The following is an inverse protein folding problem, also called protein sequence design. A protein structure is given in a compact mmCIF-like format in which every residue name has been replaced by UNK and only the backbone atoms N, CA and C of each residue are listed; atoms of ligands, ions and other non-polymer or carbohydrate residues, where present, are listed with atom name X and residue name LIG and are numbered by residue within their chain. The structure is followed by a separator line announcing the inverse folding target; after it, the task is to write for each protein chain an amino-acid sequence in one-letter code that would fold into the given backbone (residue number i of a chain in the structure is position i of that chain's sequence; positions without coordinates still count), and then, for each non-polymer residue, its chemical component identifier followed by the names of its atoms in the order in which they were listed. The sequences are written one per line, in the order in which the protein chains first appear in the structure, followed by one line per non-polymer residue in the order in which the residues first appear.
data_IF_480852521532
#
_entry.id   IF_480852521532
#
_cell.length_a   1.000
_cell.length_b   1.000
_cell.length_c   1.000
_cell.angle_alpha   90.00
_cell.angle_beta   90.00
_cell.angle_gamma   90.00
#
_symmetry.space_group_name_H-M   'P 1'
#
loop_
_entity.id
_entity.type
_entity.pdbx_description
1 polymer ?
#
# COMPACT_ATOMS: atom_id res chain seq x y z
N UNK A 1 -27.19 11.71 26.79
CA UNK A 1 -25.97 10.31 26.47
C UNK A 1 -26.22 10.57 25.34
N UNK A 2 -25.27 10.66 24.00
CA UNK A 2 -25.42 10.14 22.65
C UNK A 2 -25.36 8.81 22.89
N UNK A 3 -25.33 7.96 22.07
CA UNK A 3 -25.04 6.48 22.01
C UNK A 3 -24.83 6.16 20.83
N UNK A 4 -23.09 5.95 20.25
CA UNK A 4 -22.77 6.14 18.95
C UNK A 4 -22.67 4.75 18.85
N UNK A 5 -23.26 4.33 17.91
CA UNK A 5 -23.53 2.93 17.03
C UNK A 5 -22.51 2.72 16.14
N UNK A 6 -21.64 1.73 16.16
CA UNK A 6 -20.67 1.79 15.96
C UNK A 6 -21.23 1.26 14.62
N UNK A 7 -20.69 0.99 13.34
CA UNK A 7 -21.75 0.28 12.42
C UNK A 7 -20.53 -0.84 11.76
N UNK A 8 -20.59 -2.04 12.02
CA UNK A 8 -19.48 -2.86 11.45
C UNK A 8 -19.90 -3.38 9.91
N UNK A 9 -18.82 -3.01 9.02
CA UNK A 9 -19.52 -3.07 7.62
C UNK A 9 -18.66 -4.89 7.87
N UNK A 10 -20.03 -5.81 7.49
CA UNK A 10 -19.25 -6.97 7.63
C UNK A 10 -18.89 -7.93 6.29
N UNK A 11 -17.64 -7.82 5.68
CA UNK A 11 -17.12 -7.80 4.20
C UNK A 11 -17.48 -9.56 4.14
N UNK A 12 -17.98 -10.05 3.22
CA UNK A 12 -18.07 -11.47 2.81
C UNK A 12 -16.48 -12.23 2.44
N UNK A 13 -16.73 -13.43 2.20
CA UNK A 13 -15.32 -14.07 2.29
C UNK A 13 -15.12 -13.68 0.58
N UNK A 14 -15.76 -13.52 -0.08
CA UNK A 14 -15.31 -13.14 -1.90
C UNK A 14 -14.72 -11.93 -1.51
N UNK A 15 -15.34 -11.02 -0.79
CA UNK A 15 -14.88 -9.25 -0.92
C UNK A 15 -13.51 -9.42 -0.39
N UNK A 16 -13.47 -9.96 0.79
CA UNK A 16 -12.18 -9.89 1.43
C UNK A 16 -11.00 -10.26 0.55
N UNK A 17 -11.15 -11.36 -0.48
CA UNK A 17 -10.36 -12.53 -1.29
C UNK A 17 -9.84 -11.53 -2.83
N UNK A 18 -11.17 -10.43 -3.03
CA UNK A 18 -10.76 -10.01 -4.25
C UNK A 18 -10.02 -8.64 -3.80
N UNK A 19 -9.86 -8.21 -2.66
CA UNK A 19 -9.43 -6.86 -2.03
C UNK A 19 -8.10 -7.55 -1.99
N UNK A 20 -7.76 -8.79 -1.66
CA UNK A 20 -6.27 -8.81 -1.17
C UNK A 20 -5.53 -9.75 -2.35
N UNK A 21 -6.46 -9.47 -3.37
CA UNK A 21 -5.28 -10.43 -4.49
C UNK A 21 -4.95 -8.89 -5.38
N UNK A 22 -6.20 -7.80 -5.23
CA UNK A 22 -6.06 -6.82 -5.84
C UNK A 22 -4.72 -6.24 -5.70
N UNK A 23 -4.99 -5.83 -3.88
CA UNK A 23 -3.42 -5.06 -2.85
C UNK A 23 -2.42 -5.85 -3.63
N UNK A 24 -2.66 -7.35 -3.48
CA UNK A 24 -1.07 -8.14 -3.67
C UNK A 24 -0.42 -7.83 -4.80
N UNK A 25 -1.33 -8.14 -6.22
CA UNK A 25 -1.06 -7.38 -7.32
C UNK A 25 -0.72 -6.50 -7.48
N UNK A 26 -1.47 -5.39 -7.07
CA UNK A 26 -0.65 -3.66 -7.07
C UNK A 26 0.55 -3.33 -5.82
N UNK A 27 0.35 -4.15 -4.95
CA UNK A 27 1.91 -4.41 -4.18
C UNK A 27 3.02 -5.20 -5.06
N UNK A 28 3.00 -5.87 -5.41
CA UNK A 28 3.66 -6.93 -6.67
C UNK A 28 4.03 -5.96 -7.65
N UNK A 29 3.21 -5.28 -8.34
CA UNK A 29 3.74 -4.53 -9.46
C UNK A 29 4.83 -3.22 -9.14
N UNK A 30 4.22 -2.51 -7.58
CA UNK A 30 5.13 -1.55 -7.31
C UNK A 30 6.45 -1.82 -7.43
N UNK A 31 6.52 -3.16 -5.86
CA UNK A 31 8.26 -3.87 -6.08
C UNK A 31 8.68 -4.33 -6.99
N UNK A 32 8.29 -4.79 -8.06
CA UNK A 32 8.91 -5.23 -9.51
C UNK A 32 9.15 -3.44 -10.02
N UNK A 33 8.15 -2.56 -10.02
CA UNK A 33 8.48 -1.76 -10.63
C UNK A 33 10.02 -1.12 -10.25
N UNK A 34 9.37 -0.67 -8.66
CA UNK A 34 11.38 -0.30 -8.43
C UNK A 34 12.32 -0.89 -8.28
N UNK A 35 12.04 -2.22 -8.18
CA UNK A 35 13.49 -3.31 -8.48
C UNK A 35 13.75 -3.37 -9.86
N UNK A 36 12.98 -3.24 -10.83
CA UNK A 36 13.30 -3.58 -12.51
C UNK A 36 12.79 -2.22 -13.46
N UNK A 37 12.49 -1.27 -12.92
CA UNK A 37 12.88 0.19 -13.47
C UNK A 37 13.85 0.54 -14.39
N UNK A 38 13.83 0.16 -15.89
CA UNK A 38 15.04 0.91 -16.53
C UNK A 38 14.73 2.61 -16.30
N UNK A 39 14.06 2.89 -15.95
CA UNK A 39 13.96 4.40 -16.23
C UNK A 39 14.39 5.25 -14.66
N UNK A 40 16.13 5.58 -14.99
CA UNK A 40 16.81 6.14 -13.72
C UNK A 40 16.17 7.00 -12.62
N UNK A 41 14.77 7.71 -13.03
CA UNK A 41 13.93 8.54 -12.43
C UNK A 41 13.00 7.82 -11.23
N UNK A 42 12.09 6.76 -12.06
CA UNK A 42 11.68 5.75 -11.42
C UNK A 42 12.16 5.16 -10.10
N UNK A 43 13.34 4.23 -10.00
CA UNK A 43 14.40 3.89 -9.49
C UNK A 43 15.16 4.82 -8.41
N UNK A 44 15.38 6.24 -8.75
CA UNK A 44 15.82 7.12 -7.84
C UNK A 44 14.82 7.66 -6.82
N UNK A 45 13.60 7.51 -7.78
CA UNK A 45 12.24 8.33 -6.30
C UNK A 45 12.06 7.15 -5.63
N UNK A 46 12.33 5.89 -5.46
CA UNK A 46 12.08 4.85 -5.05
C UNK A 46 12.76 4.81 -3.99
N UNK A 47 14.41 5.14 -4.49
CA UNK A 47 15.60 5.42 -3.44
C UNK A 47 15.27 6.43 -2.71
N UNK A 48 15.21 7.49 -2.93
CA UNK A 48 14.46 8.57 -1.89
C UNK A 48 13.49 8.74 -1.03
N UNK A 49 12.16 7.64 -1.65
CA UNK A 49 10.62 7.41 -0.54
C UNK A 49 11.53 6.65 0.58
N UNK A 50 12.39 5.55 0.43
CA UNK A 50 13.17 5.28 1.61
C UNK A 50 14.03 6.34 2.59
N UNK A 51 14.77 7.28 1.83
CA UNK A 51 15.14 8.23 2.98
C UNK A 51 14.14 8.95 4.06
N UNK A 52 12.97 9.25 3.33
CA UNK A 52 11.92 10.00 3.50
C UNK A 52 11.06 9.27 4.32
N UNK A 53 10.84 7.84 4.68
CA UNK A 53 10.19 6.97 5.93
C UNK A 53 11.65 7.16 6.83
N UNK A 54 12.93 6.74 6.88
CA UNK A 54 13.87 6.63 7.41
C UNK A 54 14.02 8.14 8.05
N UNK A 55 13.39 9.32 7.80
CA UNK A 55 13.66 10.45 8.21
C UNK A 55 13.10 10.44 9.80
N UNK A 56 14.26 10.83 10.63
CA UNK A 56 14.04 11.19 12.20
C UNK A 56 12.66 11.72 12.61
N UNK A 57 11.88 11.20 13.00
CA UNK A 57 10.57 11.29 14.19
C UNK A 57 11.39 12.48 14.91
N UNK A 58 11.50 13.58 14.66
CA UNK A 58 11.95 14.44 15.52
C UNK A 58 10.08 14.94 15.60
#
# INVERSE_FOLDING_TARGET
MLNTQTATLSLSASQRIVTAVFAGLLGGFLLYGAAFAHSDLLHNAAHDTRHAIVAPCH
#
